data_IF_120301243692
#
_entry.id   IF_120301243692
#
_cell.length_a   1.000
_cell.length_b   1.000
_cell.length_c   1.000
_cell.angle_alpha   90.00
_cell.angle_beta   90.00
_cell.angle_gamma   90.00
#
_symmetry.space_group_name_H-M   'P 1'
#
loop_
_entity.id
_entity.type
_entity.pdbx_description
1 polymer ?
#
# COMPACT_ATOMS: atom_id res chain seq x y z
N UNK A 1 -11.68 17.85 6.07
CA UNK A 1 -10.63 18.26 5.19
C UNK A 1 -9.96 17.09 4.89
N UNK A 2 -9.75 16.94 3.60
CA UNK A 2 -8.56 15.82 3.28
C UNK A 2 -7.13 15.99 3.91
N UNK A 3 -6.78 15.31 4.40
CA UNK A 3 -5.11 15.67 4.48
C UNK A 3 -4.07 15.07 3.65
N UNK A 4 -4.67 14.54 2.65
CA UNK A 4 -3.38 14.43 1.20
C UNK A 4 -3.88 15.70 0.50
N UNK A 5 -4.91 15.78 0.29
CA UNK A 5 -5.53 17.49 -0.60
C UNK A 5 -4.52 18.51 0.13
N UNK A 6 -4.77 18.71 1.64
CA UNK A 6 -3.58 19.93 1.94
C UNK A 6 -2.42 19.80 1.71
N UNK A 7 -1.83 18.21 2.05
CA UNK A 7 -0.26 18.33 2.12
C UNK A 7 0.07 18.40 0.44
N UNK A 8 -0.42 18.53 -0.84
CA UNK A 8 -0.48 18.27 -2.15
C UNK A 8 -0.50 20.06 -2.26
N UNK A 9 -1.37 20.84 -1.68
CA UNK A 9 -1.70 22.56 -1.53
C UNK A 9 -0.15 23.06 -1.18
N UNK A 10 -0.14 22.66 -0.04
CA UNK A 10 1.68 23.38 0.51
C UNK A 10 2.93 22.93 -0.05
N UNK A 11 3.06 21.20 -0.95
CA UNK A 11 3.93 21.04 -1.33
C UNK A 11 3.80 22.11 -2.78
N UNK A 12 3.47 22.34 -3.38
CA UNK A 12 2.93 22.91 -4.63
C UNK A 12 3.43 25.00 -4.42
N UNK A 13 2.94 25.01 -3.01
CA UNK A 13 2.30 26.31 -2.80
C UNK A 13 4.55 26.64 -2.40
N UNK A 14 5.22 25.78 -1.68
CA UNK A 14 6.35 25.49 -1.42
C UNK A 14 7.09 24.92 -2.15
N UNK A 15 6.71 25.28 -3.42
CA UNK A 15 7.74 25.09 -4.74
C UNK A 15 8.28 23.66 -4.71
N UNK A 16 8.85 22.74 -3.68
CA UNK A 16 9.02 21.62 -3.31
C UNK A 16 8.59 20.65 -4.52
N UNK A 17 7.79 20.24 -4.79
CA UNK A 17 6.73 19.42 -5.92
C UNK A 17 6.17 20.36 -6.56
N UNK A 18 6.41 20.01 -8.08
CA UNK A 18 5.26 20.04 -8.98
C UNK A 18 4.12 19.50 -8.89
N UNK A 19 2.85 19.64 -9.75
CA UNK A 19 1.32 19.43 -9.85
C UNK A 19 1.55 17.61 -10.54
N UNK A 20 2.23 17.88 -11.70
CA UNK A 20 3.06 16.36 -12.75
C UNK A 20 3.83 15.38 -11.68
N UNK A 21 4.77 16.47 -10.79
CA UNK A 21 5.36 15.28 -9.74
C UNK A 21 4.45 14.69 -9.27
N UNK A 22 3.60 15.02 -8.59
CA UNK A 22 2.31 14.25 -7.53
C UNK A 22 2.03 13.90 -8.59
N UNK A 23 0.99 14.15 -9.32
CA UNK A 23 -0.10 13.15 -10.46
C UNK A 23 0.97 11.80 -10.60
N UNK A 24 2.14 12.28 -11.06
CA UNK A 24 2.82 10.85 -11.10
C UNK A 24 3.26 10.19 -10.22
N UNK A 25 3.12 10.56 -8.72
CA UNK A 25 3.21 9.71 -7.80
C UNK A 25 2.17 9.11 -7.44
N UNK A 26 0.68 9.43 -7.45
CA UNK A 26 -0.30 8.79 -7.05
C UNK A 26 -0.96 7.75 -8.18
N UNK A 27 -0.28 7.92 -9.40
CA UNK A 27 -0.15 6.72 -10.55
C UNK A 27 0.32 6.11 -10.10
N UNK A 28 1.96 5.89 -9.64
CA UNK A 28 2.53 5.02 -9.62
C UNK A 28 2.03 4.01 -7.93
N UNK A 29 1.78 5.08 -7.05
CA UNK A 29 1.13 4.27 -6.02
C UNK A 29 -0.44 3.24 -6.65
N UNK A 30 -1.07 3.73 -7.40
CA UNK A 30 -2.21 2.90 -7.93
C UNK A 30 -1.59 1.55 -8.58
N UNK A 31 -0.60 2.08 -9.65
CA UNK A 31 0.12 0.84 -9.92
C UNK A 31 0.65 -0.47 -8.80
N UNK A 32 1.28 0.35 -8.21
CA UNK A 32 2.00 -0.63 -6.97
C UNK A 32 0.70 -1.52 -6.17
N UNK A 33 0.02 -0.57 -5.75
CA UNK A 33 -1.35 -1.24 -4.83
C UNK A 33 -2.27 -2.37 -6.35
N UNK A 34 -2.04 -2.24 -7.42
CA UNK A 34 -2.69 -3.55 -8.10
C UNK A 34 -1.91 -4.50 -8.58
N UNK A 35 -0.74 -4.42 -8.38
CA UNK A 35 0.22 -5.89 -8.30
C UNK A 35 -0.02 -6.51 -6.95
N UNK A 36 0.39 -5.87 -5.92
CA UNK A 36 0.20 -6.34 -4.40
C UNK A 36 -1.09 -6.83 -4.77
N UNK A 37 -2.12 -6.43 -5.32
CA UNK A 37 -3.20 -7.32 -5.31
C UNK A 37 -3.38 -8.36 -6.16
N UNK A 38 -3.35 -8.24 -7.60
CA UNK A 38 -2.60 -9.54 -8.15
C UNK A 38 -2.13 -10.66 -7.83
N UNK A 39 -0.50 -10.50 -7.00
CA UNK A 39 0.18 -11.29 -6.03
C UNK A 39 -1.02 -11.75 -5.23
N UNK A 40 -1.61 -11.07 -4.33
CA UNK A 40 -2.54 -11.48 -3.15
C UNK A 40 -3.38 -12.61 -3.68
N UNK A 41 -4.59 -12.67 -5.28
CA UNK A 41 -5.09 -12.89 -5.32
C UNK A 41 -4.84 -14.56 -6.32
N UNK A 42 -3.27 -14.22 -6.84
CA UNK A 42 -2.93 -15.32 -7.60
C UNK A 42 -2.10 -16.08 -6.63
N UNK A 43 -2.09 -15.88 -4.87
CA UNK A 43 -1.93 -16.80 -4.01
C UNK A 43 -2.27 -17.62 -3.30
N UNK A 44 -1.53 -19.04 -3.82
CA UNK A 44 -2.40 -20.42 -2.93
C UNK A 44 -3.28 -20.15 -1.76
N UNK A 45 -4.47 -20.46 -1.75
CA UNK A 45 -4.66 -20.91 -0.19
C UNK A 45 -4.14 -21.43 0.66
N UNK A 46 -4.26 -21.19 1.79
CA UNK A 46 -3.28 -21.91 3.40
C UNK A 46 -3.66 -23.37 2.98
N UNK A 47 -2.96 -24.34 3.69
CA UNK A 47 -3.44 -25.36 3.85
C UNK A 47 -4.14 -25.40 5.34
N UNK A 48 -5.22 -26.58 4.96
CA UNK A 48 -6.18 -26.72 6.25
C UNK A 48 -5.56 -27.31 7.85
N UNK A 49 -3.98 -28.09 7.85
CA UNK A 49 -3.51 -28.46 8.10
C UNK A 49 -3.17 -26.73 9.24
N UNK A 50 -2.64 -26.43 8.65
CA UNK A 50 -1.97 -24.86 9.43
C UNK A 50 -3.16 -24.38 10.46
N UNK A 51 -4.31 -24.49 10.19
CA UNK A 51 -5.69 -24.15 10.46
C UNK A 51 -5.32 -23.65 12.26
N UNK A 52 -4.00 -24.24 12.77
CA UNK A 52 -4.37 -24.53 14.46
C UNK A 52 -2.89 -24.23 14.63
N UNK A 53 -2.05 -23.72 13.53
CA UNK A 53 -0.56 -23.23 13.58
C UNK A 53 -0.78 -21.58 14.27
N UNK A 54 0.40 -21.60 15.47
CA UNK A 54 0.39 -20.49 15.88
C UNK A 54 -0.62 -20.09 17.42
N UNK A 55 -1.73 -20.98 17.15
CA UNK A 55 -2.21 -20.57 18.50
C UNK A 55 -1.41 -20.51 20.17
N UNK A 56 -0.06 -21.29 19.54
CA UNK A 56 0.26 -21.04 21.06
C UNK A 56 1.63 -21.05 20.60
N UNK A 57 2.72 -19.93 20.97
CA UNK A 57 4.06 -19.82 20.67
C UNK A 57 4.64 -21.12 21.27
N UNK A 58 5.85 -21.81 20.21
CA UNK A 58 6.86 -22.46 20.42
C UNK A 58 7.42 -22.22 21.49
N UNK A 59 7.72 -23.16 22.69
CA UNK A 59 8.86 -22.64 23.96
C UNK A 59 9.85 -23.04 23.54
N UNK A 60 10.60 -22.27 24.12
CA UNK A 60 12.09 -22.14 23.96
C UNK A 60 12.77 -23.05 24.26
#
# INVERSE_FOLDING_TARGET
RDPIQKARSRFIAEGSFTAAELDSLDERAAGDVARAVEYAEASPEPDVSEALRDIFAETK
#
